data_IF_272320225035
#
_entry.id   IF_272320225035
#
_cell.length_a   1.000
_cell.length_b   1.000
_cell.length_c   1.000
_cell.angle_alpha   90.00
_cell.angle_beta   90.00
_cell.angle_gamma   90.00
#
_symmetry.space_group_name_H-M   'P 1'
#
loop_
_entity.id
_entity.type
_entity.pdbx_description
1 polymer ?
#
# COMPACT_ATOMS: atom_id res chain seq x y z
N UNK A 1 -30.99 -55.54 0.65
CA UNK A 1 -29.86 -54.94 0.54
C UNK A 1 -29.68 -53.53 0.14
N UNK A 2 -29.11 -52.77 0.83
CA UNK A 2 -28.91 -51.60 0.88
C UNK A 2 -27.32 -51.25 0.08
N UNK A 3 -27.50 -50.82 -0.93
CA UNK A 3 -26.04 -50.63 -1.93
C UNK A 3 -25.59 -49.42 -1.59
N UNK A 4 -24.57 -49.28 -0.56
CA UNK A 4 -23.68 -48.20 0.01
C UNK A 4 -23.08 -47.26 -1.34
N UNK A 5 -23.31 -46.47 -1.41
CA UNK A 5 -23.12 -45.03 -2.52
C UNK A 5 -21.89 -44.45 -2.09
N UNK A 6 -20.90 -44.82 -2.29
CA UNK A 6 -19.67 -44.35 -2.72
C UNK A 6 -20.03 -43.01 -3.24
N UNK A 7 -19.95 -41.95 -2.55
CA UNK A 7 -20.07 -40.80 -2.73
C UNK A 7 -18.48 -39.96 -3.28
N UNK A 8 -18.15 -40.69 -4.36
CA UNK A 8 -17.10 -39.54 -4.51
C UNK A 8 -16.94 -38.25 -4.62
N UNK A 9 -15.52 -37.46 -4.19
CA UNK A 9 -15.53 -36.25 -4.32
C UNK A 9 -15.52 -36.01 -5.89
N UNK A 10 -16.16 -34.94 -6.47
CA UNK A 10 -16.53 -34.63 -7.51
C UNK A 10 -15.20 -33.66 -8.19
N UNK A 11 -14.86 -33.98 -9.57
CA UNK A 11 -13.84 -32.64 -9.76
C UNK A 11 -14.03 -30.90 -9.33
N UNK A 12 -15.41 -30.70 -9.70
CA UNK A 12 -15.53 -29.51 -9.50
C UNK A 12 -15.43 -29.35 -8.05
N UNK A 13 -15.48 -30.58 -6.87
CA UNK A 13 -14.78 -30.07 -5.12
C UNK A 13 -13.65 -29.90 -5.41
N UNK A 14 -12.62 -30.57 -5.94
CA UNK A 14 -11.19 -30.65 -6.59
C UNK A 14 -10.80 -29.17 -6.64
N UNK A 15 -11.15 -28.59 -7.73
CA UNK A 15 -11.04 -27.60 -8.22
C UNK A 15 -11.51 -26.67 -7.32
N UNK A 16 -12.74 -26.01 -6.94
CA UNK A 16 -12.82 -25.56 -5.80
C UNK A 16 -12.25 -25.58 -4.75
N UNK A 17 -11.72 -26.54 -4.10
CA UNK A 17 -10.79 -26.62 -2.80
C UNK A 17 -9.43 -26.39 -3.17
N UNK A 18 -8.43 -26.32 -4.79
CA UNK A 18 -7.41 -26.25 -5.27
C UNK A 18 -7.38 -23.95 -4.97
N UNK A 19 -8.88 -23.95 -5.63
CA UNK A 19 -8.65 -22.32 -6.02
C UNK A 19 -8.84 -21.50 -3.99
N UNK A 20 -9.42 -22.25 -3.85
CA UNK A 20 -9.52 -21.76 -2.25
C UNK A 20 -7.85 -21.58 -1.34
N UNK A 21 -7.43 -22.80 -1.96
CA UNK A 21 -6.02 -22.77 -1.22
C UNK A 21 -5.13 -21.80 -2.06
N UNK A 22 -5.36 -21.51 -3.29
CA UNK A 22 -4.76 -20.50 -4.18
C UNK A 22 -5.16 -18.99 -3.53
N UNK A 23 -6.09 -18.78 -3.06
CA UNK A 23 -6.52 -17.57 -2.36
C UNK A 23 -5.68 -17.40 -1.15
N UNK A 24 -6.02 -18.49 -0.55
CA UNK A 24 -5.15 -18.18 0.78
C UNK A 24 -3.78 -17.95 0.95
N UNK A 25 -3.05 -18.93 0.26
CA UNK A 25 -1.72 -18.51 -0.24
C UNK A 25 -1.46 -17.66 -1.06
N UNK A 26 -2.16 -16.75 -1.62
CA UNK A 26 -1.88 -15.73 -2.22
C UNK A 26 -1.69 -14.09 -1.15
N UNK A 27 -2.66 -14.41 0.24
CA UNK A 27 -2.12 -13.47 1.37
C UNK A 27 -0.77 -13.05 1.33
N UNK A 28 -0.35 -11.69 1.08
CA UNK A 28 0.49 -11.06 1.49
C UNK A 28 0.60 -10.76 3.17
N UNK A 29 1.61 -10.93 3.60
CA UNK A 29 1.13 -10.30 5.24
C UNK A 29 0.95 -8.81 5.23
N UNK A 30 0.41 -8.34 5.89
CA UNK A 30 -0.42 -6.64 6.48
C UNK A 30 0.67 -6.63 7.54
N UNK A 31 0.97 -5.25 6.72
CA UNK A 31 2.03 -4.46 7.71
C UNK A 31 1.69 -3.53 8.49
N UNK A 32 2.01 -3.45 9.83
CA UNK A 32 1.34 -2.10 10.31
C UNK A 32 1.69 -1.12 10.44
N UNK A 33 3.28 -1.52 10.20
CA UNK A 33 3.61 0.70 9.76
C UNK A 33 4.97 0.12 8.61
N UNK A 34 5.10 1.27 8.46
CA UNK A 34 6.23 1.51 7.17
C UNK A 34 7.46 2.40 7.60
N UNK A 35 8.53 2.06 8.03
CA UNK A 35 9.61 3.11 7.62
C UNK A 35 10.09 3.74 6.43
N UNK A 36 10.32 4.83 6.02
CA UNK A 36 10.95 5.12 4.72
C UNK A 36 12.05 6.10 4.74
N UNK A 37 13.48 6.01 4.87
CA UNK A 37 14.64 6.59 4.55
C UNK A 37 15.01 7.06 3.28
N UNK A 38 15.63 8.28 2.97
CA UNK A 38 16.05 8.41 1.59
C UNK A 38 16.35 9.83 2.01
N UNK A 39 16.17 10.65 0.86
CA UNK A 39 16.04 12.05 -0.18
C UNK A 39 14.74 12.52 0.13
N UNK A 40 14.64 13.35 -0.56
CA UNK A 40 13.73 14.69 -1.15
C UNK A 40 12.71 13.53 -1.79
N UNK A 41 12.89 12.50 -2.26
CA UNK A 41 11.73 11.80 -3.15
C UNK A 41 10.93 11.31 -2.37
N UNK A 42 11.62 10.49 -0.63
CA UNK A 42 10.75 10.56 -0.16
C UNK A 42 10.52 11.23 1.07
N UNK A 43 11.04 12.32 1.08
CA UNK A 43 10.72 13.17 2.37
C UNK A 43 8.83 13.78 2.14
N UNK A 44 7.98 13.46 3.21
CA UNK A 44 6.76 13.82 3.69
C UNK A 44 6.81 15.22 4.17
N UNK A 45 7.83 15.81 4.16
CA UNK A 45 7.95 17.66 5.10
C UNK A 45 8.75 17.84 6.50
N UNK A 46 9.82 16.81 6.19
CA UNK A 46 10.69 16.68 7.40
C UNK A 46 11.16 17.94 7.62
N UNK A 47 11.33 18.72 6.56
CA UNK A 47 12.39 20.04 6.74
C UNK A 47 11.42 21.55 7.05
N UNK A 48 10.49 21.45 7.23
CA UNK A 48 9.86 22.19 7.60
C UNK A 48 9.43 22.35 9.20
N UNK A 49 9.89 20.42 9.89
CA UNK A 49 8.73 20.75 11.20
C UNK A 49 9.08 21.35 12.09
N UNK A 50 10.41 22.00 11.96
CA UNK A 50 11.65 22.98 13.31
C UNK A 50 11.31 24.56 12.17
N UNK A 51 10.53 24.83 11.47
CA UNK A 51 9.97 25.93 11.12
C UNK A 51 10.58 25.81 9.43
N UNK A 52 10.14 26.95 8.94
CA UNK A 52 10.43 26.88 7.16
C UNK A 52 12.13 27.98 7.19
N UNK A 53 12.86 27.43 7.06
CA UNK A 53 14.40 28.77 6.13
C UNK A 53 13.94 28.74 5.19
N UNK A 54 14.62 30.09 5.42
CA UNK A 54 14.53 30.61 4.14
C UNK A 54 15.37 30.41 2.44
N UNK A 55 15.75 29.71 2.68
CA UNK A 55 16.69 29.03 1.71
C UNK A 55 15.89 27.34 0.87
N UNK A 56 14.75 27.06 1.80
CA UNK A 56 13.91 25.94 1.48
C UNK A 56 12.87 26.48 0.38
N UNK A 57 13.02 26.02 -1.47
CA UNK A 57 12.09 26.58 -1.74
C UNK A 57 10.96 25.71 -1.75
N UNK A 58 11.23 24.76 -1.64
CA UNK A 58 9.95 23.40 -1.38
C UNK A 58 8.75 23.68 -0.34
N UNK A 59 8.99 24.51 0.34
CA UNK A 59 8.08 25.24 1.45
C UNK A 59 7.39 26.44 0.87
N UNK A 60 7.29 26.95 -0.54
CA UNK A 60 7.11 28.13 -1.17
C UNK A 60 6.22 27.62 -2.55
N UNK A 61 5.67 28.59 -2.95
CA UNK A 61 4.94 28.27 -4.40
C UNK A 61 6.44 28.00 -5.56
N UNK A 62 5.97 27.45 -6.50
CA UNK A 62 4.85 26.65 -7.20
C UNK A 62 4.12 25.22 -6.28
N UNK A 63 5.05 24.72 -5.31
CA UNK A 63 4.94 23.76 -4.66
C UNK A 63 3.28 23.27 -3.25
N UNK A 64 3.59 22.17 -4.11
CA UNK A 64 1.92 21.97 -3.22
C UNK A 64 0.67 22.84 -3.75
N UNK A 65 0.90 23.52 -4.69
CA UNK A 65 -0.57 24.25 -5.22
C UNK A 65 -1.41 23.12 -6.22
N UNK A 66 -1.19 21.87 -6.59
CA UNK A 66 -1.41 20.75 -7.07
C UNK A 66 -2.96 20.39 -7.04
N UNK A 67 -2.54 19.65 -5.78
CA UNK A 67 -2.77 18.81 -5.08
C UNK A 67 -3.42 19.07 -3.31
N UNK A 68 -2.35 19.54 -2.81
CA UNK A 68 -2.72 20.21 -1.51
C UNK A 68 -3.40 21.39 -0.79
N UNK A 69 -2.79 22.07 -1.94
CA UNK A 69 -3.38 23.82 -2.23
C UNK A 69 -2.49 24.63 -1.20
N UNK A 70 -1.30 23.90 -0.69
CA UNK A 70 -0.23 24.58 -0.30
C UNK A 70 0.98 24.12 0.09
N UNK A 71 1.88 24.95 0.27
CA UNK A 71 3.48 24.13 0.03
C UNK A 71 3.42 23.33 1.22
N UNK A 72 3.96 22.02 1.34
CA UNK A 72 4.27 21.12 2.74
C UNK A 72 5.79 20.96 2.74
N UNK A 73 6.44 21.56 1.70
CA UNK A 73 8.03 21.31 2.70
C UNK A 73 8.27 19.62 1.61
N UNK A 74 7.71 19.35 0.57
CA UNK A 74 7.89 18.36 -0.14
C UNK A 74 8.64 18.67 -1.63
N UNK A 75 9.25 18.08 -2.23
CA UNK A 75 9.78 18.29 -3.43
C UNK A 75 9.08 17.65 -4.30
N UNK A 76 7.53 18.06 -4.18
CA UNK A 76 6.51 17.79 -5.37
C UNK A 76 5.59 18.91 -4.84
N UNK A 77 4.91 18.85 -6.16
CA UNK A 77 3.82 19.83 -6.30
C UNK A 77 2.21 18.97 -5.93
N UNK A 78 2.08 17.50 -4.70
CA UNK A 78 1.70 16.87 -4.64
C UNK A 78 2.41 15.15 -4.60
#
# INVERSE_FOLDING_TARGET
MARARRGGVGWRTVLAAALWLLVVAAEAGKYNAVFNFGDSLVDAGNLVTEGIPDYLATARPPYGQSYFGYPTGRCSDG
#
